data_IF_874664736114
#
_entry.id   IF_874664736114
#
_cell.length_a   1.000
_cell.length_b   1.000
_cell.length_c   1.000
_cell.angle_alpha   90.00
_cell.angle_beta   90.00
_cell.angle_gamma   90.00
#
_symmetry.space_group_name_H-M   'P 1'
#
loop_
_entity.id
_entity.type
_entity.pdbx_description
1 polymer ?
#
# COMPACT_ATOMS: atom_id res chain seq x y z
N UNK A 1 24.93 13.00 19.80
CA UNK A 1 24.83 12.37 18.24
C UNK A 1 23.06 13.01 18.23
N UNK A 2 22.69 13.26 16.85
CA UNK A 2 21.37 13.79 16.85
C UNK A 2 20.56 12.61 16.17
N UNK A 3 20.14 11.39 16.79
CA UNK A 3 19.13 10.80 16.57
C UNK A 3 17.93 11.58 16.28
N UNK A 4 17.92 12.79 15.61
CA UNK A 4 16.78 13.14 15.12
C UNK A 4 16.14 12.83 13.72
N UNK A 5 15.15 11.78 13.99
CA UNK A 5 14.23 11.22 12.67
C UNK A 5 13.27 12.70 13.01
N UNK A 6 13.82 13.45 12.69
CA UNK A 6 12.20 14.79 12.71
C UNK A 6 11.53 14.20 11.21
N UNK A 7 10.79 12.94 11.63
CA UNK A 7 9.48 12.88 10.31
C UNK A 7 8.63 13.57 11.02
N UNK A 8 8.51 14.65 10.60
CA UNK A 8 7.23 15.11 10.66
C UNK A 8 6.17 14.65 10.16
N UNK A 9 4.90 14.48 11.30
CA UNK A 9 3.98 14.03 10.82
C UNK A 9 3.21 14.32 9.41
N UNK A 10 3.61 13.91 8.17
CA UNK A 10 2.84 14.13 6.92
C UNK A 10 1.26 14.15 7.26
N UNK A 11 1.03 14.96 7.71
CA UNK A 11 -0.32 14.97 7.33
C UNK A 11 -1.58 14.94 6.23
N UNK A 12 -1.75 13.51 6.02
CA UNK A 12 -2.64 12.93 4.96
C UNK A 12 -1.52 11.70 4.50
N UNK A 13 -0.93 11.51 4.68
CA UNK A 13 0.04 10.54 3.39
C UNK A 13 -0.36 9.10 4.82
N UNK A 14 -1.52 8.59 4.17
CA UNK A 14 -1.93 6.99 5.33
C UNK A 14 -0.62 6.55 4.70
N UNK A 15 -0.64 5.77 5.90
CA UNK A 15 0.18 4.84 5.90
C UNK A 15 -0.34 3.29 6.82
N UNK A 16 -0.87 2.24 6.50
CA UNK A 16 -1.75 1.38 6.63
C UNK A 16 -1.21 0.10 6.81
N UNK A 17 -1.26 -0.89 7.74
CA UNK A 17 -0.34 -1.80 8.14
C UNK A 17 -1.53 -2.75 8.35
N UNK A 18 -1.55 -3.63 7.65
CA UNK A 18 -2.59 -5.26 7.79
C UNK A 18 -2.26 -6.70 7.51
N UNK A 19 -3.00 -7.72 8.08
CA UNK A 19 -2.60 -9.40 7.39
C UNK A 19 -3.25 -9.44 6.19
N UNK A 20 -2.27 -9.67 5.03
CA UNK A 20 -3.73 -10.30 4.27
C UNK A 20 -3.62 -11.65 3.89
N UNK A 21 -4.80 -12.64 3.50
CA UNK A 21 -4.25 -13.64 3.39
C UNK A 21 -3.59 -13.65 1.89
N UNK A 22 -2.25 -14.03 1.31
CA UNK A 22 -1.76 -14.71 0.18
C UNK A 22 -1.30 -15.28 -0.27
N UNK A 23 -1.75 -16.39 -1.43
CA UNK A 23 -1.01 -17.99 -1.70
C UNK A 23 -1.28 -18.64 -0.70
N UNK A 24 -2.51 -18.79 0.27
CA UNK A 24 -2.57 -19.52 1.35
C UNK A 24 -1.45 -19.25 3.02
N UNK A 25 -1.06 -18.17 2.61
CA UNK A 25 -0.44 -17.36 3.82
C UNK A 25 -0.50 -16.31 4.54
N UNK A 26 -0.80 -16.34 5.35
CA UNK A 26 -1.33 -14.77 6.19
C UNK A 26 0.33 -13.71 6.02
N UNK A 27 0.12 -13.00 5.54
CA UNK A 27 1.25 -12.06 5.08
C UNK A 27 1.41 -10.40 5.30
N UNK A 28 1.95 -10.05 6.32
CA UNK A 28 2.10 -8.07 6.39
C UNK A 28 1.99 -8.17 5.25
N UNK A 29 0.61 -7.04 5.06
CA UNK A 29 0.84 -5.95 3.86
C UNK A 29 1.07 -4.48 4.40
N UNK A 30 1.87 -3.74 4.00
CA UNK A 30 1.97 -2.26 4.11
C UNK A 30 1.79 -1.91 3.05
N UNK A 31 0.94 -0.66 2.87
CA UNK A 31 0.31 0.56 2.20
C UNK A 31 0.59 1.92 2.33
N UNK A 32 1.59 2.30 1.71
CA UNK A 32 1.82 3.63 2.08
C UNK A 32 1.24 4.77 0.68
N UNK A 33 -0.31 5.58 1.16
CA UNK A 33 -0.18 6.27 0.11
C UNK A 33 0.05 7.67 0.16
N UNK A 34 1.04 8.05 -1.10
CA UNK A 34 1.51 9.14 -1.47
C UNK A 34 0.66 9.76 -2.50
N UNK A 35 -0.02 10.52 -2.16
CA UNK A 35 -0.74 11.38 -3.27
C UNK A 35 -1.97 10.51 -3.77
N UNK A 36 -1.60 10.65 -5.19
CA UNK A 36 -1.99 8.99 -5.90
C UNK A 36 -1.40 7.84 -6.50
N UNK A 37 -0.39 7.86 -5.23
CA UNK A 37 0.39 6.30 -5.73
C UNK A 37 -0.03 5.90 -4.34
N UNK A 38 -0.22 4.59 -4.21
CA UNK A 38 -0.14 3.87 -3.37
C UNK A 38 1.30 2.65 -3.20
N UNK A 39 2.25 2.78 -2.51
CA UNK A 39 3.34 1.91 -2.06
C UNK A 39 2.89 0.70 -1.29
N UNK A 40 2.60 -0.52 -1.98
CA UNK A 40 2.11 -1.48 -1.44
C UNK A 40 3.58 -2.54 -1.02
N UNK A 41 3.72 -3.30 -0.01
CA UNK A 41 5.14 -3.82 0.73
C UNK A 41 4.03 -5.04 1.13
N UNK A 42 4.38 -6.08 0.76
CA UNK A 42 3.98 -7.52 1.26
C UNK A 42 5.36 -8.55 1.55
N UNK A 43 4.95 -8.68 2.95
CA UNK A 43 6.20 -9.60 3.10
C UNK A 43 7.95 -9.26 2.80
N UNK A 44 7.99 -8.23 2.79
CA UNK A 44 9.28 -7.63 2.70
C UNK A 44 10.13 -7.84 1.43
N UNK A 45 9.35 -8.74 0.91
CA UNK A 45 9.83 -9.85 -0.50
C UNK A 45 8.95 -9.38 -1.72
N UNK A 46 7.60 -8.82 -1.74
CA UNK A 46 6.89 -8.18 -2.51
C UNK A 46 6.89 -6.67 -2.27
N UNK A 47 7.09 -6.38 -3.53
CA UNK A 47 7.07 -4.88 -3.49
C UNK A 47 6.24 -4.29 -4.99
N UNK A 48 5.07 -3.07 -4.72
CA UNK A 48 4.31 -2.86 -6.14
C UNK A 48 4.22 -1.59 -5.88
N UNK A 49 3.91 -0.92 -6.98
CA UNK A 49 3.29 0.22 -6.94
C UNK A 49 1.85 0.62 -7.49
N UNK A 50 1.34 1.03 -6.91
CA UNK A 50 -0.42 0.97 -7.48
C UNK A 50 -0.58 2.69 -7.78
N UNK A 51 -1.42 2.99 -8.70
CA UNK A 51 -1.49 4.41 -9.30
C UNK A 51 -3.41 4.68 -9.26
N UNK A 52 -3.78 5.59 -7.93
CA UNK A 52 -5.15 5.76 -8.62
C UNK A 52 -5.40 6.81 -9.34
N UNK A 53 -6.42 6.12 -10.28
CA UNK A 53 -6.67 6.67 -11.22
C UNK A 53 -7.50 7.90 -10.91
N UNK A 54 -7.89 8.74 -11.83
CA UNK A 54 -8.83 9.92 -11.67
C UNK A 54 -10.54 9.17 -11.52
N UNK A 55 -11.01 8.17 -12.38
CA UNK A 55 -11.95 7.53 -11.78
C UNK A 55 -11.87 7.18 -10.34
N UNK A 56 -11.21 6.72 -9.71
CA UNK A 56 -11.44 6.17 -8.60
C UNK A 56 -10.91 4.68 -8.70
N UNK A 57 -10.49 3.93 -9.70
CA UNK A 57 -9.89 2.90 -9.66
C UNK A 57 -8.24 2.83 -9.18
N UNK A 58 -7.57 1.86 -9.05
CA UNK A 58 -6.24 1.03 -8.68
C UNK A 58 -5.69 0.67 -9.78
N UNK A 59 -4.99 0.54 -10.75
CA UNK A 59 -3.97 0.42 -11.15
C UNK A 59 -2.64 0.44 -11.15
N UNK A 60 -2.01 -0.95 -11.27
CA UNK A 60 -0.57 -1.42 -11.06
C UNK A 60 0.29 -0.40 -11.56
N UNK A 61 1.07 0.01 -11.32
CA UNK A 61 2.01 1.33 -12.27
C UNK A 61 3.69 0.44 -12.76
N UNK A 62 4.08 -0.19 -11.18
CA UNK A 62 5.52 -0.72 -11.08
C UNK A 62 5.09 -1.96 -9.97
N UNK A 63 6.36 -2.56 -10.12
CA UNK A 63 6.89 -3.79 -8.79
C UNK A 63 5.93 -4.93 -9.50
N UNK A 64 6.08 -5.79 -8.36
CA UNK A 64 5.54 -7.33 -8.35
C UNK A 64 4.01 -7.47 -8.62
N UNK A 65 3.78 -7.86 -10.14
CA UNK A 65 2.38 -8.40 -10.30
C UNK A 65 1.39 -8.74 -8.95
N UNK A 66 0.67 -7.75 -8.56
CA UNK A 66 -0.53 -8.44 -7.88
C UNK A 66 -1.63 -8.84 -8.36
N UNK A 67 -2.08 -10.11 -7.90
CA UNK A 67 -3.67 -10.63 -8.80
C UNK A 67 -4.58 -9.16 -8.31
N UNK A 68 -5.35 -9.23 -8.89
CA UNK A 68 -7.04 -8.35 -9.02
C UNK A 68 -7.42 -7.94 -7.57
N UNK A 69 -7.25 -9.13 -6.70
CA UNK A 69 -8.17 -9.13 -5.58
C UNK A 69 -7.63 -8.65 -4.34
N UNK A 70 -6.08 -8.86 -4.58
CA UNK A 70 -5.44 -8.30 -3.32
C UNK A 70 -5.66 -7.08 -4.05
N UNK A 71 -5.28 -6.35 -5.08
CA UNK A 71 -5.37 -4.68 -5.72
C UNK A 71 -6.83 -4.39 -5.23
N UNK A 72 -8.04 -5.22 -5.70
CA UNK A 72 -9.17 -4.78 -5.24
C UNK A 72 -9.69 -4.59 -3.29
N UNK A 73 -8.60 -5.69 -3.28
CA UNK A 73 -9.12 -5.84 -1.11
C UNK A 73 -8.04 -4.75 -0.79
N UNK A 74 -6.71 -4.35 -1.23
CA UNK A 74 -6.78 -3.19 -1.14
C UNK A 74 -7.25 -1.69 -0.73
N UNK A 75 -7.84 -1.50 -1.85
CA UNK A 75 -8.39 -0.61 -2.26
C UNK A 75 -9.37 0.08 -1.62
N UNK A 76 -10.56 -1.47 -1.04
CA UNK A 76 -11.35 -1.30 -0.24
C UNK A 76 -11.04 -1.06 1.64
N UNK A 77 -9.73 -1.47 1.70
CA UNK A 77 -9.27 -1.39 2.83
C UNK A 77 -8.74 0.21 3.01
N UNK A 78 -8.27 0.77 2.40
CA UNK A 78 -7.63 1.68 2.06
C UNK A 78 -8.91 2.94 1.98
N UNK A 79 -9.61 3.09 1.00
CA UNK A 79 -10.50 3.95 0.22
C UNK A 79 -11.70 4.04 1.23
N UNK A 80 -12.47 3.21 1.59
CA UNK A 80 -13.78 2.56 2.43
C UNK A 80 -13.53 2.29 3.85
N UNK A 81 -12.21 2.66 4.42
CA UNK A 81 -11.92 1.91 5.90
C UNK A 81 -11.97 3.50 6.66
#
# INVERSE_FOLDING_TARGET
MIDQKDTTPAAKDGKYEFLINYSERELTCRVEKEQNKLHVFIDNNINAELELQPDGSLTQASGNALPESTIEFIKKHIMEG
#
